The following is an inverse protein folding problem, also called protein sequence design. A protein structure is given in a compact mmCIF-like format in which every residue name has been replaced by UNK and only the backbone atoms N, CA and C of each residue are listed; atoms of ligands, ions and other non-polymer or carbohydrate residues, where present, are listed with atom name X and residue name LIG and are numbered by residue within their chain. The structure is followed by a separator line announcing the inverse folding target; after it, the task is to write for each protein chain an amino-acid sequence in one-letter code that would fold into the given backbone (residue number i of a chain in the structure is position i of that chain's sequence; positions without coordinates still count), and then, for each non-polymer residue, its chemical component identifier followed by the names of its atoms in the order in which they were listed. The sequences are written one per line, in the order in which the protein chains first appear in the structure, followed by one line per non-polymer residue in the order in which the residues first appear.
data_IF_503692992910
#
_entry.id   IF_503692992910
#
_cell.length_a   1.000
_cell.length_b   1.000
_cell.length_c   1.000
_cell.angle_alpha   90.00
_cell.angle_beta   90.00
_cell.angle_gamma   90.00
#
_symmetry.space_group_name_H-M   'P 1'
#
loop_
_entity.id
_entity.type
_entity.pdbx_description
1 polymer ?
#
# COMPACT_ATOMS: atom_id res chain seq x y z
N UNK A 1 -30.77 12.66 47.94
CA UNK A 1 -29.83 12.24 47.20
C UNK A 1 -30.65 11.40 45.95
N UNK A 2 -30.72 12.31 45.17
CA UNK A 2 -31.50 11.69 43.42
C UNK A 2 -30.58 11.07 42.84
N UNK A 3 -31.33 9.95 42.56
CA UNK A 3 -30.55 8.30 41.76
C UNK A 3 -30.63 9.11 39.98
N UNK A 4 -29.84 9.12 39.17
CA UNK A 4 -29.93 9.72 37.81
C UNK A 4 -30.64 8.31 37.52
N UNK A 5 -31.78 8.14 36.76
CA UNK A 5 -32.89 7.42 36.22
C UNK A 5 -31.88 6.80 34.77
N UNK A 6 -32.07 5.45 34.25
CA UNK A 6 -31.72 4.83 33.33
C UNK A 6 -32.57 4.95 31.97
N UNK A 7 -33.09 6.14 31.73
CA UNK A 7 -34.26 6.37 31.39
C UNK A 7 -34.36 7.19 29.76
N UNK A 8 -32.86 6.59 28.73
CA UNK A 8 -32.68 6.45 27.80
C UNK A 8 -32.09 5.78 26.82
N UNK A 9 -32.31 4.32 27.02
CA UNK A 9 -32.10 3.24 26.47
C UNK A 9 -32.69 2.77 25.31
N UNK A 10 -33.97 3.23 25.08
CA UNK A 10 -35.23 2.48 24.47
C UNK A 10 -35.52 3.58 22.76
N UNK A 11 -35.14 4.78 22.75
CA UNK A 11 -34.98 5.03 21.46
C UNK A 11 -34.41 4.63 19.90
N UNK A 12 -33.31 4.01 19.97
CA UNK A 12 -32.30 3.12 19.13
C UNK A 12 -32.71 2.29 18.72
N UNK A 13 -33.39 1.31 19.29
CA UNK A 13 -33.82 0.12 19.49
C UNK A 13 -34.83 -0.67 18.39
N UNK A 14 -36.03 0.50 18.22
CA UNK A 14 -37.56 0.04 17.94
C UNK A 14 -37.85 0.66 16.34
N UNK A 15 -37.01 0.23 15.20
CA UNK A 15 -38.30 -0.05 14.06
C UNK A 15 -37.57 -0.83 13.23
N UNK A 16 -38.38 -2.09 13.13
CA UNK A 16 -37.77 -3.18 12.39
C UNK A 16 -39.29 -3.74 11.54
N UNK A 17 -39.40 -3.98 10.43
CA UNK A 17 -38.97 -4.27 9.17
C UNK A 17 -39.80 -4.25 8.00
N UNK A 18 -39.68 -3.71 6.73
CA UNK A 18 -40.06 -4.21 5.46
C UNK A 18 -39.89 -3.87 4.67
N UNK A 19 -39.81 -5.49 3.54
CA UNK A 19 -39.01 -5.78 2.26
C UNK A 19 -39.67 -5.12 1.12
N UNK A 20 -38.87 -4.55 0.48
CA UNK A 20 -39.30 -4.21 -1.24
C UNK A 20 -37.20 -4.81 -1.64
N UNK A 21 -37.53 -5.21 -3.38
CA UNK A 21 -37.41 -5.76 -3.80
C UNK A 21 -35.44 -5.11 -4.24
N UNK A 22 -34.96 -6.08 -5.04
CA UNK A 22 -33.32 -5.96 -5.30
C UNK A 22 -33.04 -4.95 -6.59
N UNK A 23 -31.36 -4.67 -6.06
CA UNK A 23 -30.79 -3.85 -7.24
C UNK A 23 -30.49 -2.29 -7.15
N UNK A 24 -29.38 -2.02 -7.97
CA UNK A 24 -27.95 -2.57 -7.92
C UNK A 24 -27.18 -2.42 -7.16
N UNK A 25 -26.15 -3.28 -7.07
CA UNK A 25 -24.66 -2.81 -6.72
C UNK A 25 -24.02 -1.71 -6.86
N UNK A 26 -24.01 -0.52 -5.70
CA UNK A 26 -22.81 1.03 -6.30
C UNK A 26 -21.71 0.23 -6.82
N UNK A 27 -21.54 -0.12 -8.20
CA UNK A 27 -20.27 -0.01 -8.71
C UNK A 27 -19.80 0.76 -7.99
N UNK A 28 -18.74 0.45 -7.01
CA UNK A 28 -17.42 0.80 -7.12
C UNK A 28 -16.77 1.91 -8.03
N UNK A 29 -17.07 3.04 -8.79
CA UNK A 29 -16.66 3.74 -9.77
C UNK A 29 -14.70 3.62 -9.28
N UNK A 30 -14.08 2.59 -10.25
CA UNK A 30 -13.02 2.79 -10.22
C UNK A 30 -12.61 4.45 -10.40
N UNK A 31 -11.96 5.04 -9.26
CA UNK A 31 -11.31 6.68 -9.24
C UNK A 31 -10.44 6.62 -10.32
N UNK A 32 -10.42 7.15 -11.59
CA UNK A 32 -9.62 7.20 -12.68
C UNK A 32 -8.30 7.60 -12.12
N UNK A 33 -7.75 6.61 -11.96
CA UNK A 33 -6.09 6.20 -11.73
C UNK A 33 -5.47 7.44 -12.28
N UNK A 34 -5.60 9.08 -11.90
CA UNK A 34 -5.27 9.90 -12.54
C UNK A 34 -3.85 9.36 -12.89
N UNK A 35 -3.50 9.84 -14.42
CA UNK A 35 -2.49 9.22 -15.28
C UNK A 35 -1.16 10.54 -14.75
N UNK A 36 -0.80 9.90 -13.45
CA UNK A 36 0.41 10.30 -12.84
C UNK A 36 1.57 11.02 -13.73
N UNK A 37 1.85 11.92 -13.53
CA UNK A 37 2.52 12.86 -14.30
C UNK A 37 4.27 12.26 -13.97
N UNK A 38 4.51 11.35 -15.11
CA UNK A 38 6.09 10.54 -15.32
C UNK A 38 6.71 11.65 -13.95
N UNK A 39 6.71 11.33 -13.26
CA UNK A 39 7.61 11.46 -11.88
C UNK A 39 9.38 11.36 -12.04
N UNK A 40 9.64 12.55 -12.92
CA UNK A 40 10.94 12.87 -12.77
C UNK A 40 11.49 13.29 -10.95
N UNK A 41 12.52 12.30 -10.41
CA UNK A 41 12.94 12.64 -9.33
C UNK A 41 13.92 13.97 -9.40
N UNK A 42 13.85 14.42 -8.44
CA UNK A 42 14.43 15.94 -8.32
C UNK A 42 15.84 16.03 -8.80
N UNK A 43 16.33 14.69 -8.52
CA UNK A 43 17.85 15.21 -9.31
C UNK A 43 18.16 14.95 -11.16
N UNK A 44 16.92 14.62 -12.07
CA UNK A 44 16.66 14.34 -12.59
C UNK A 44 16.52 13.10 -13.45
N UNK A 45 16.37 11.72 -12.53
CA UNK A 45 16.54 10.83 -12.56
C UNK A 45 14.97 10.73 -12.91
N UNK A 46 15.03 9.29 -13.79
CA UNK A 46 13.96 9.08 -14.05
C UNK A 46 13.50 7.57 -13.88
N UNK A 47 11.83 7.54 -12.75
CA UNK A 47 11.82 6.08 -12.34
C UNK A 47 11.18 5.28 -13.39
N UNK A 48 12.10 4.08 -13.47
CA UNK A 48 11.82 2.77 -14.06
C UNK A 48 10.58 2.11 -13.22
N UNK A 49 9.29 1.59 -14.65
CA UNK A 49 8.40 0.65 -14.17
C UNK A 49 8.62 -0.87 -14.19
N UNK A 50 8.96 -1.17 -13.07
CA UNK A 50 9.57 -2.80 -13.25
C UNK A 50 8.14 -3.63 -12.87
N UNK A 51 7.70 -4.85 -13.82
CA UNK A 51 6.58 -5.82 -13.92
C UNK A 51 6.95 -6.79 -12.83
N UNK A 52 7.05 -7.33 -11.75
CA UNK A 52 6.95 -8.34 -11.33
C UNK A 52 5.89 -9.57 -11.03
N UNK A 53 6.37 -10.74 -10.67
CA UNK A 53 5.51 -11.77 -10.45
C UNK A 53 4.84 -11.53 -8.96
N UNK A 54 3.52 -11.98 -8.55
CA UNK A 54 3.04 -11.89 -7.04
C UNK A 54 3.95 -12.00 -6.00
N UNK A 55 4.70 -13.65 -6.49
CA UNK A 55 5.65 -14.10 -5.25
C UNK A 55 6.72 -13.30 -5.38
N UNK A 56 7.76 -12.92 -6.73
CA UNK A 56 9.09 -11.96 -6.11
C UNK A 56 8.50 -10.80 -5.28
N UNK A 57 7.37 -10.17 -5.39
CA UNK A 57 6.91 -9.13 -5.24
C UNK A 57 6.97 -9.15 -3.80
N UNK A 58 5.55 -10.39 -3.01
CA UNK A 58 5.69 -10.97 -2.07
C UNK A 58 6.91 -10.80 -0.97
N UNK A 59 8.12 -11.63 -2.08
CA UNK A 59 9.61 -12.12 -1.04
C UNK A 59 10.31 -10.56 -0.75
N UNK A 60 10.22 -9.28 -1.97
CA UNK A 60 10.82 -8.11 -1.52
C UNK A 60 10.41 -7.79 -0.74
N UNK A 61 9.13 -7.68 -0.46
CA UNK A 61 8.48 -6.83 0.38
C UNK A 61 8.92 -7.40 2.01
N UNK A 62 9.12 -8.93 2.05
CA UNK A 62 9.37 -9.63 3.07
C UNK A 62 11.37 -9.46 3.22
N UNK A 63 11.75 -9.08 2.35
CA UNK A 63 13.41 -8.95 2.11
C UNK A 63 13.00 -7.92 2.85
N UNK A 64 12.80 -6.43 2.69
CA UNK A 64 12.88 -5.27 2.45
C UNK A 64 12.32 -4.81 4.42
N UNK A 65 11.67 -5.73 4.99
CA UNK A 65 11.14 -5.51 5.86
C UNK A 65 11.84 -6.22 6.98
N UNK A 66 12.40 -7.49 6.86
CA UNK A 66 13.39 -7.99 7.53
C UNK A 66 14.87 -7.26 7.54
N UNK A 67 15.29 -6.38 6.54
CA UNK A 67 16.67 -5.78 6.87
C UNK A 67 16.39 -4.63 7.06
N UNK A 68 15.06 -3.76 7.36
CA UNK A 68 14.83 -2.60 8.15
C UNK A 68 14.72 -3.00 9.52
N UNK A 69 14.51 -4.32 10.20
CA UNK A 69 14.63 -4.99 11.16
C UNK A 69 16.11 -5.23 11.29
N UNK A 70 16.68 -5.67 10.51
CA UNK A 70 17.86 -6.08 11.21
C UNK A 70 19.00 -5.14 11.10
N UNK A 71 18.84 -3.84 10.19
CA UNK A 71 19.77 -2.52 10.11
C UNK A 71 19.39 -1.81 11.08
N UNK A 72 17.95 -1.62 11.72
CA UNK A 72 17.62 -0.72 12.56
C UNK A 72 17.47 0.55 11.72
N UNK A 73 17.34 0.44 10.40
CA UNK A 73 17.02 1.87 9.65
C UNK A 73 16.12 1.75 8.31
N UNK A 74 15.44 2.71 7.77
CA UNK A 74 13.91 2.03 7.36
C UNK A 74 15.08 1.40 5.67
N UNK A 75 14.97 0.24 5.48
CA UNK A 75 15.51 -0.45 4.25
C UNK A 75 14.05 -0.52 3.61
N UNK A 76 14.33 -0.05 2.04
CA UNK A 76 13.08 0.55 0.95
C UNK A 76 13.13 -1.02 0.18
N UNK A 77 12.25 -1.16 -0.15
CA UNK A 77 12.17 -2.23 -1.59
C UNK A 77 12.89 -1.66 -2.68
N UNK A 78 12.95 0.01 -2.76
CA UNK A 78 13.87 0.37 -3.67
C UNK A 78 15.21 0.12 -3.06
N UNK A 79 15.44 0.34 -2.13
CA UNK A 79 17.13 0.03 -1.40
C UNK A 79 17.63 -1.43 -1.70
N UNK A 80 16.49 -2.54 -1.43
CA UNK A 80 16.52 -3.99 -2.20
C UNK A 80 16.90 -3.99 -3.07
N UNK A 81 16.35 -3.59 -3.78
CA UNK A 81 16.73 -3.47 -5.23
C UNK A 81 18.04 -3.03 -6.41
N UNK A 82 17.95 -1.93 -5.86
CA UNK A 82 19.63 -1.14 -5.77
C UNK A 82 20.59 -1.99 -5.64
N UNK A 83 20.79 -2.59 -4.52
CA UNK A 83 21.87 -2.84 -4.02
C UNK A 83 21.63 -4.54 -4.87
N UNK A 84 20.77 -5.40 -4.74
CA UNK A 84 20.82 -6.61 -5.74
C UNK A 84 21.73 -5.91 -7.48
N UNK A 85 20.85 -5.15 -7.80
CA UNK A 85 21.03 -4.85 -8.73
C UNK A 85 23.02 -4.67 -9.43
N UNK A 86 22.98 -3.62 -8.31
CA UNK A 86 24.71 -2.75 -8.59
C UNK A 86 24.96 -4.36 -8.05
N UNK A 87 25.21 -5.81 -7.51
CA UNK A 87 25.84 -6.84 -6.99
C UNK A 87 26.11 -7.53 -8.54
N UNK A 88 24.72 -7.31 -8.86
CA UNK A 88 24.56 -7.84 -10.65
C UNK A 88 25.68 -6.95 -11.53
N UNK A 89 25.92 -5.45 -11.35
CA UNK A 89 26.22 -4.76 -11.85
C UNK A 89 28.09 -4.71 -11.98
N UNK A 90 27.97 -4.69 -10.68
CA UNK A 90 29.64 -5.09 -10.62
C UNK A 90 30.26 -6.74 -10.92
N UNK A 91 29.50 -7.67 -11.29
CA UNK A 91 30.03 -8.62 -11.34
C UNK A 91 30.37 -8.79 -13.26
N UNK A 92 29.15 -8.02 -13.90
CA UNK A 92 29.46 -7.70 -14.95
C UNK A 92 30.25 -6.39 -15.38
N UNK A 93 31.54 -5.93 -14.70
CA UNK A 93 32.20 -4.11 -14.84
C UNK A 93 31.18 -3.49 -15.54
N UNK A 94 29.80 -3.76 -14.90
CA UNK A 94 29.26 -1.74 -15.50
C UNK A 94 28.62 -1.13 -14.33
N UNK A 95 28.76 0.40 -14.49
CA UNK A 95 28.71 1.23 -13.79
C UNK A 95 27.73 1.17 -12.80
N UNK A 96 27.53 1.55 -10.87
CA UNK A 96 26.61 1.08 -10.35
C UNK A 96 25.82 2.03 -10.38
N UNK A 97 24.34 1.99 -10.16
CA UNK A 97 23.04 2.66 -10.06
C UNK A 97 22.92 3.44 -8.70
N UNK A 98 22.89 4.38 -8.72
CA UNK A 98 22.47 5.32 -7.51
C UNK A 98 21.33 5.95 -7.64
#
# INVERSE_FOLDING_TARGET
MKRPGLGNLGKHLASKPEAAEPEPVEEIAAEPRAKGKRGSQPDGRKGVLLRLSPEAWLALKQLAAEETLRRGEIFTMQSALEEALNDYFRKHKRPAIA
#
